data_IF_327908166386
#
_entry.id   IF_327908166386
#
_cell.length_a   1.000
_cell.length_b   1.000
_cell.length_c   1.000
_cell.angle_alpha   90.00
_cell.angle_beta   90.00
_cell.angle_gamma   90.00
#
_symmetry.space_group_name_H-M   'P 1'
#
loop_
_entity.id
_entity.type
_entity.pdbx_description
1 polymer ?
#
# COMPACT_ATOMS: atom_id res chain seq x y z
N UNK A 1 7.80 -25.31 9.86
CA UNK A 1 9.41 -24.83 10.50
C UNK A 1 9.49 -25.87 11.01
N UNK A 2 10.49 -26.47 10.72
CA UNK A 2 11.15 -27.57 11.07
C UNK A 2 11.82 -27.68 12.95
N UNK A 3 11.31 -26.76 13.83
CA UNK A 3 11.66 -27.16 15.52
C UNK A 3 11.26 -27.86 15.83
N UNK A 4 11.64 -28.79 17.26
CA UNK A 4 10.93 -29.07 17.93
C UNK A 4 10.30 -28.56 19.01
N UNK A 5 9.07 -28.87 19.47
CA UNK A 5 8.08 -27.94 20.67
C UNK A 5 8.99 -27.82 21.69
N UNK A 6 9.88 -28.58 22.44
CA UNK A 6 11.08 -28.20 23.30
C UNK A 6 11.79 -27.18 22.84
N UNK A 7 11.91 -27.10 21.70
CA UNK A 7 13.27 -25.95 21.31
C UNK A 7 12.06 -24.73 21.05
N UNK A 8 11.21 -24.89 20.57
CA UNK A 8 10.48 -23.50 20.52
C UNK A 8 10.00 -23.33 21.87
N UNK A 9 9.33 -23.75 22.76
CA UNK A 9 9.11 -23.30 23.86
C UNK A 9 10.25 -22.80 24.88
N UNK A 10 11.66 -23.29 24.68
CA UNK A 10 13.00 -23.23 25.36
C UNK A 10 13.32 -21.67 25.14
N UNK A 11 13.25 -21.33 23.95
CA UNK A 11 13.29 -19.85 23.24
C UNK A 11 12.16 -18.90 23.81
N UNK A 12 10.79 -19.05 23.42
CA UNK A 12 9.82 -18.57 24.16
C UNK A 12 9.88 -18.14 25.69
N UNK A 13 10.38 -19.00 26.58
CA UNK A 13 10.57 -18.98 27.84
C UNK A 13 11.69 -17.61 28.41
N UNK A 14 12.82 -18.15 27.24
CA UNK A 14 14.22 -17.44 27.06
C UNK A 14 13.86 -15.72 27.15
N UNK A 15 12.95 -15.71 25.61
CA UNK A 15 12.25 -14.18 25.72
C UNK A 15 11.37 -13.62 27.05
N UNK A 16 10.42 -14.35 27.23
CA UNK A 16 9.80 -13.94 28.60
C UNK A 16 10.51 -13.68 29.38
N UNK A 17 11.80 -14.30 29.90
CA UNK A 17 12.11 -14.05 31.01
C UNK A 17 13.23 -12.25 30.93
N UNK A 18 13.67 -12.36 29.40
CA UNK A 18 14.72 -10.79 29.31
C UNK A 18 13.30 -10.10 29.14
N UNK A 19 12.44 -9.75 28.36
CA UNK A 19 11.32 -9.06 28.30
C UNK A 19 10.34 -8.57 29.77
N UNK A 20 10.62 -9.47 30.44
CA UNK A 20 9.66 -9.41 32.16
C UNK A 20 8.29 -9.81 32.14
N UNK A 21 7.74 -10.45 30.70
CA UNK A 21 6.45 -10.44 30.61
C UNK A 21 6.07 -11.69 29.56
N UNK A 22 5.00 -12.07 30.24
CA UNK A 22 4.66 -13.18 29.60
C UNK A 22 3.92 -12.99 28.35
N UNK A 23 4.57 -14.35 27.16
CA UNK A 23 3.84 -14.18 25.81
C UNK A 23 2.77 -14.86 25.78
N UNK A 24 2.76 -16.17 26.12
CA UNK A 24 1.69 -16.96 26.41
C UNK A 24 0.82 -17.31 27.63
N UNK A 25 -0.47 -17.48 27.23
CA UNK A 25 -1.17 -17.60 28.38
C UNK A 25 -1.69 -18.81 28.11
N UNK A 26 -1.68 -19.80 29.27
CA UNK A 26 -2.26 -21.10 29.39
C UNK A 26 -3.40 -21.20 30.39
N UNK A 27 -4.46 -21.85 29.98
CA UNK A 27 -5.23 -22.15 30.62
C UNK A 27 -5.65 -23.96 31.02
N UNK A 28 -5.74 -24.18 31.92
CA UNK A 28 -5.93 -26.00 32.05
C UNK A 28 -6.73 -26.39 31.07
N UNK A 29 -6.82 -27.18 29.92
CA UNK A 29 -7.88 -27.78 28.77
C UNK A 29 -7.50 -26.97 27.85
N UNK A 30 -7.52 -25.79 27.69
CA UNK A 30 -7.47 -24.90 26.31
C UNK A 30 -6.34 -24.96 25.73
N UNK A 31 -6.05 -24.49 24.56
CA UNK A 31 -5.08 -23.92 23.33
C UNK A 31 -4.41 -22.73 24.30
N UNK A 32 -2.66 -23.39 23.91
CA UNK A 32 -1.86 -21.67 24.17
C UNK A 32 -2.52 -20.15 23.49
N UNK A 33 -2.76 -19.88 24.35
CA UNK A 33 -3.35 -18.23 23.73
C UNK A 33 -2.20 -17.00 23.91
N UNK A 34 -1.75 -16.30 22.78
CA UNK A 34 -1.54 -14.94 22.81
C UNK A 34 -1.72 -14.15 24.30
N UNK A 35 -0.62 -13.48 24.63
CA UNK A 35 -1.42 -12.48 25.93
C UNK A 35 -1.25 -11.03 24.98
N UNK A 36 -2.34 -10.35 26.04
CA UNK A 36 -2.24 -8.79 25.07
C UNK A 36 -1.03 -7.90 25.07
N UNK A 37 0.11 -8.14 25.93
CA UNK A 37 1.55 -7.77 25.54
C UNK A 37 2.32 -8.60 24.46
N UNK A 38 1.74 -10.02 24.12
CA UNK A 38 2.28 -10.61 22.71
C UNK A 38 1.44 -10.29 21.49
N UNK A 39 0.28 -9.91 21.72
CA UNK A 39 -0.51 -9.64 20.18
C UNK A 39 0.10 -8.05 19.99
N UNK A 40 0.35 -7.14 21.42
CA UNK A 40 0.96 -5.72 20.73
C UNK A 40 2.40 -5.55 20.29
N UNK A 41 2.82 -6.72 20.53
CA UNK A 41 4.22 -6.64 19.62
C UNK A 41 4.10 -7.47 18.46
N UNK A 42 3.97 -8.25 18.10
CA UNK A 42 3.10 -9.01 17.02
C UNK A 42 2.63 -7.91 15.72
N UNK A 43 1.48 -7.17 16.64
CA UNK A 43 1.36 -5.79 15.68
C UNK A 43 2.17 -4.96 15.34
N UNK A 44 3.01 -4.65 15.76
CA UNK A 44 4.22 -3.61 16.23
C UNK A 44 5.27 -3.99 15.22
N UNK A 45 5.32 -5.45 15.04
CA UNK A 45 6.37 -5.89 13.96
C UNK A 45 5.61 -5.66 13.00
N UNK A 46 4.38 -6.38 12.69
CA UNK A 46 3.63 -6.51 11.46
C UNK A 46 3.64 -4.72 10.75
N UNK A 47 3.37 -3.61 11.75
CA UNK A 47 3.32 -2.64 11.18
C UNK A 47 4.51 -2.10 10.61
N UNK A 48 5.65 -2.46 11.11
CA UNK A 48 6.62 -1.87 10.97
C UNK A 48 6.89 -2.43 9.86
N UNK A 49 7.05 -4.07 8.93
CA UNK A 49 7.21 -4.47 8.53
C UNK A 49 6.31 -3.74 7.08
N UNK A 50 4.79 -3.50 7.22
CA UNK A 50 4.21 -2.96 6.07
C UNK A 50 4.45 -1.91 5.73
N UNK A 51 5.41 -0.68 6.76
CA UNK A 51 5.86 0.51 6.24
C UNK A 51 7.29 0.53 5.57
N UNK A 52 8.00 -0.32 6.14
CA UNK A 52 9.25 -0.52 5.45
C UNK A 52 9.48 -2.15 4.15
N UNK A 53 8.47 -2.54 3.98
CA UNK A 53 8.01 -3.46 2.50
C UNK A 53 8.57 -2.14 1.36
N UNK A 54 7.98 -1.49 1.09
CA UNK A 54 8.50 -0.94 -0.54
C UNK A 54 9.57 0.05 -0.35
N UNK A 55 9.94 0.02 0.36
CA UNK A 55 11.56 0.56 0.77
C UNK A 55 12.51 -0.69 0.70
N UNK A 56 11.84 -1.86 1.14
CA UNK A 56 13.01 -3.00 0.98
C UNK A 56 12.87 -3.82 -0.30
N UNK A 57 11.76 -3.26 -1.42
CA UNK A 57 11.41 -3.81 -2.07
C UNK A 57 12.01 -3.02 -3.40
N UNK A 58 12.09 -1.29 -3.52
CA UNK A 58 13.05 -0.76 -3.79
C UNK A 58 14.79 -1.06 -4.11
N UNK A 59 14.92 -1.43 -2.91
CA UNK A 59 16.38 -1.35 -3.02
C UNK A 59 17.02 -3.07 -3.60
N UNK A 60 16.05 -4.24 -3.36
CA UNK A 60 16.02 -5.17 -3.57
C UNK A 60 15.96 -5.15 -5.70
N UNK A 61 15.41 -4.10 -6.45
CA UNK A 61 15.33 -4.05 -7.35
C UNK A 61 16.53 -3.48 -7.85
N UNK A 62 16.98 -1.82 -6.92
CA UNK A 62 18.37 -1.43 -7.32
C UNK A 62 19.34 -2.36 -7.45
N UNK A 63 19.80 -3.29 -6.40
CA UNK A 63 20.56 -5.09 -6.38
C UNK A 63 20.84 -6.04 -7.59
N UNK A 64 19.31 -5.90 -7.91
CA UNK A 64 19.17 -6.81 -8.98
C UNK A 64 19.27 -6.39 -10.03
N UNK A 65 19.03 -4.99 -10.89
CA UNK A 65 19.41 -4.07 -11.55
C UNK A 65 21.45 -4.06 -11.57
N UNK A 66 21.75 -3.81 -11.11
CA UNK A 66 23.43 -3.82 -10.57
C UNK A 66 23.77 -5.59 -10.74
N UNK A 67 22.85 -6.43 -10.53
CA UNK A 67 23.51 -7.61 -10.84
C UNK A 67 23.14 -7.64 -12.42
N UNK A 68 22.38 -7.81 -12.84
CA UNK A 68 22.01 -8.09 -14.27
C UNK A 68 22.76 -7.56 -15.24
N UNK A 69 23.47 -5.95 -15.63
CA UNK A 69 24.30 -5.30 -16.22
C UNK A 69 25.50 -6.07 -15.48
N UNK A 70 25.82 -6.70 -14.59
CA UNK A 70 27.44 -7.36 -13.82
C UNK A 70 27.53 -8.57 -14.87
N UNK A 71 26.19 -9.25 -14.74
CA UNK A 71 26.85 -10.59 -15.20
C UNK A 71 26.00 -10.52 -16.57
N UNK A 72 25.21 -10.29 -17.62
CA UNK A 72 24.56 -10.04 -18.88
C UNK A 72 24.99 -8.50 -19.51
N UNK A 73 25.14 -8.34 -20.08
CA UNK A 73 25.89 -6.94 -20.78
C UNK A 73 24.84 -7.23 -21.56
N UNK A 74 23.90 -8.50 -22.21
CA UNK A 74 22.95 -7.86 -23.58
C UNK A 74 21.74 -7.87 -23.18
N UNK A 75 21.31 -7.81 -21.53
CA UNK A 75 20.39 -7.83 -20.81
C UNK A 75 19.73 -6.27 -21.03
N UNK A 76 18.02 -6.37 -21.64
CA UNK A 76 17.28 -5.41 -21.56
C UNK A 76 16.64 -4.55 -20.41
N UNK A 77 17.23 -3.79 -19.66
CA UNK A 77 16.60 -3.07 -18.75
C UNK A 77 15.49 -2.33 -19.35
N UNK A 78 14.63 -2.46 -18.51
CA UNK A 78 13.38 -1.30 -19.39
C UNK A 78 12.94 -0.78 -18.05
N UNK A 79 13.27 0.36 -17.91
CA UNK A 79 12.92 1.20 -16.47
C UNK A 79 11.78 1.63 -16.06
N UNK A 80 11.21 1.09 -15.08
CA UNK A 80 9.49 1.75 -14.82
C UNK A 80 10.05 2.78 -13.86
N UNK A 81 9.35 3.84 -13.51
CA UNK A 81 8.88 4.76 -12.27
C UNK A 81 7.75 4.61 -12.13
N UNK A 82 6.79 4.23 -11.03
CA UNK A 82 5.38 3.50 -10.91
C UNK A 82 4.66 3.74 -9.44
N UNK A 83 3.73 4.11 -8.95
CA UNK A 83 3.09 3.78 -7.85
C UNK A 83 2.38 2.34 -7.56
N UNK A 84 3.06 2.05 -6.78
CA UNK A 84 3.06 0.10 -6.08
C UNK A 84 1.61 0.04 -6.44
N UNK A 85 1.55 -1.31 -6.86
CA UNK A 85 0.78 -2.04 -7.46
C UNK A 85 1.32 -3.77 -7.39
N UNK A 86 0.75 -4.56 -6.55
CA UNK A 86 1.29 -6.09 -6.85
C UNK A 86 1.01 -6.49 -7.72
N UNK A 87 0.42 -5.99 -9.02
CA UNK A 87 0.58 -6.15 -10.40
C UNK A 87 2.05 -5.71 -11.31
N UNK A 88 2.41 -5.17 -10.95
CA UNK A 88 4.08 -4.90 -11.48
C UNK A 88 5.24 -5.91 -10.29
N UNK A 89 5.03 -5.74 -9.47
CA UNK A 89 5.19 -6.93 -8.89
C UNK A 89 5.28 -8.16 -9.59
N UNK A 90 4.40 -9.44 -9.52
CA UNK A 90 3.95 -10.38 -10.56
C UNK A 90 4.16 -10.17 -12.26
N UNK A 91 4.11 -8.88 -12.65
CA UNK A 91 4.30 -8.96 -14.22
C UNK A 91 6.37 -8.97 -14.17
N UNK A 92 6.64 -8.40 -13.17
CA UNK A 92 8.26 -8.35 -13.41
C UNK A 92 8.95 -9.70 -13.11
N UNK A 93 8.31 -10.12 -12.30
CA UNK A 93 8.75 -11.91 -12.00
C UNK A 93 8.34 -13.04 -13.40
N UNK A 94 7.24 -12.43 -13.62
CA UNK A 94 6.67 -13.50 -14.89
C UNK A 94 7.74 -12.79 -16.16
N UNK A 95 8.19 -11.72 -15.93
CA UNK A 95 8.80 -11.51 -17.30
C UNK A 95 10.81 -12.31 -17.22
N UNK A 96 10.97 -12.00 -15.57
CA UNK A 96 12.36 -12.99 -15.21
C UNK A 96 11.94 -14.33 -15.83
N UNK A 97 10.99 -14.92 -15.42
CA UNK A 97 10.44 -16.33 -15.87
C UNK A 97 10.36 -16.77 -16.99
N UNK A 98 10.63 -15.94 -18.18
CA UNK A 98 9.73 -15.96 -19.20
C UNK A 98 11.34 -15.70 -20.63
N UNK A 99 12.04 -14.94 -19.88
CA UNK A 99 13.26 -14.70 -20.73
C UNK A 99 14.30 -13.96 -19.97
N UNK A 100 15.75 -14.18 -20.33
CA UNK A 100 16.64 -13.78 -18.72
C UNK A 100 17.04 -12.20 -19.78
N UNK A 101 16.58 -11.69 -20.92
CA UNK A 101 17.25 -11.01 -22.04
C UNK A 101 16.26 -9.43 -21.60
N UNK A 102 15.50 -9.65 -21.14
CA UNK A 102 14.44 -8.58 -20.24
C UNK A 102 14.10 -8.69 -19.03
N UNK A 103 14.38 -7.31 -18.11
CA UNK A 103 14.17 -6.91 -17.02
C UNK A 103 13.44 -5.87 -17.06
N UNK A 104 12.79 -5.79 -15.68
CA UNK A 104 11.73 -4.68 -15.16
C UNK A 104 12.64 -4.13 -14.75
N UNK A 105 13.13 -3.03 -14.06
CA UNK A 105 13.68 -2.15 -13.16
C UNK A 105 12.76 -0.95 -12.98
N UNK A 106 12.33 -0.96 -11.50
CA UNK A 106 10.87 -0.96 -11.14
C UNK A 106 11.50 0.16 -9.68
N UNK A 107 11.18 1.96 -10.21
CA UNK A 107 11.08 2.24 -8.95
C UNK A 107 9.98 2.33 -8.59
N UNK A 108 9.77 2.52 -7.02
CA UNK A 108 8.29 2.98 -6.75
C UNK A 108 8.26 4.49 -6.09
N UNK A 109 7.65 4.92 -6.69
CA UNK A 109 7.53 6.42 -6.82
C UNK A 109 5.81 6.62 -6.67
N UNK A 110 5.77 8.34 -6.26
CA UNK A 110 4.05 8.97 -6.17
C UNK A 110 3.67 8.61 -8.01
N UNK A 111 2.17 8.51 -7.75
CA UNK A 111 1.46 8.31 -9.57
C UNK A 111 1.93 9.54 -9.84
N UNK A 112 2.32 10.87 -9.79
CA UNK A 112 2.35 12.27 -10.14
C UNK A 112 4.36 12.22 -10.22
N UNK A 113 5.01 11.61 -9.30
CA UNK A 113 6.37 11.39 -9.69
C UNK A 113 6.87 10.82 -11.05
N UNK A 114 5.88 9.35 -11.26
CA UNK A 114 6.14 8.28 -12.22
C UNK A 114 5.94 9.08 -13.37
N UNK A 115 4.91 10.16 -13.31
CA UNK A 115 4.56 10.97 -15.09
C UNK A 115 5.48 11.71 -15.01
N UNK A 116 6.19 12.60 -14.35
CA UNK A 116 7.04 13.66 -14.06
C UNK A 116 8.62 12.45 -14.41
N UNK A 117 9.27 11.43 -14.04
CA UNK A 117 10.02 10.52 -14.27
C UNK A 117 10.25 10.92 -15.46
N UNK A 118 9.00 10.11 -16.04
CA UNK A 118 8.97 9.72 -17.56
C UNK A 118 9.02 10.51 -18.22
N UNK A 119 8.09 11.98 -18.19
CA UNK A 119 8.26 13.17 -18.96
C UNK A 119 9.25 13.86 -18.98
N UNK A 120 10.63 13.49 -18.07
CA UNK A 120 11.83 14.07 -17.84
C UNK A 120 12.89 12.73 -18.67
N UNK A 121 12.45 12.22 -18.94
CA UNK A 121 12.89 10.94 -19.58
C UNK A 121 14.24 9.73 -18.82
N UNK A 122 13.80 10.27 -17.76
CA UNK A 122 14.05 9.60 -16.48
C UNK A 122 13.83 7.94 -16.32
N UNK A 123 12.68 8.00 -16.80
CA UNK A 123 11.94 6.39 -17.23
C UNK A 123 11.37 6.34 -18.53
N UNK A 124 11.45 4.95 -18.62
CA UNK A 124 10.72 4.59 -20.19
C UNK A 124 9.21 4.47 -19.95
N UNK A 125 8.99 4.06 -18.93
CA UNK A 125 7.47 3.76 -18.46
C UNK A 125 7.14 4.54 -17.24
N UNK A 126 5.91 4.98 -17.28
CA UNK A 126 5.48 5.63 -16.21
C UNK A 126 4.02 4.98 -15.67
N UNK A 127 4.23 4.31 -14.45
CA UNK A 127 2.80 3.73 -13.78
C UNK A 127 2.00 5.00 -12.97
N UNK A 128 0.69 5.41 -13.01
CA UNK A 128 -0.10 5.95 -12.09
C UNK A 128 -1.69 5.19 -12.42
N UNK A 129 -2.22 5.60 -11.23
CA UNK A 129 -3.56 5.40 -10.94
C UNK A 129 -4.26 6.73 -11.28
N UNK A 130 -5.63 6.45 -11.61
CA UNK A 130 -6.54 7.71 -12.05
C UNK A 130 -8.30 7.19 -12.27
N UNK A 131 -9.28 7.84 -12.13
CA UNK A 131 -10.44 7.45 -11.80
C UNK A 131 -10.92 8.09 -13.10
N UNK A 132 -11.39 6.99 -13.96
CA UNK A 132 -12.09 7.52 -15.45
C UNK A 132 -14.00 7.62 -14.79
N UNK A 133 -14.18 8.90 -16.21
CA UNK A 133 -15.78 9.05 -16.16
C UNK A 133 -15.82 10.60 -15.46
N UNK A 134 -14.95 10.57 -14.48
CA UNK A 134 -15.19 12.05 -13.61
C UNK A 134 -15.02 13.19 -14.47
N UNK A 135 -15.98 14.45 -14.81
CA UNK A 135 -15.65 15.49 -15.02
C UNK A 135 -14.47 15.98 -15.47
N UNK A 136 -13.38 16.41 -16.45
CA UNK A 136 -12.05 16.57 -16.60
C UNK A 136 -11.34 17.88 -16.36
N UNK A 137 -12.59 19.19 -16.24
CA UNK A 137 -12.36 20.12 -15.34
C UNK A 137 -12.36 19.62 -13.74
N UNK A 138 -12.82 19.14 -13.14
CA UNK A 138 -13.07 18.49 -11.79
C UNK A 138 -12.32 17.82 -11.56
N UNK A 139 -11.53 16.57 -12.26
CA UNK A 139 -10.72 15.93 -11.90
C UNK A 139 -9.09 16.17 -11.48
N UNK A 140 -8.90 16.22 -10.26
CA UNK A 140 -7.78 17.00 -9.42
C UNK A 140 -6.61 15.88 -10.40
N UNK A 141 -7.17 14.64 -10.11
CA UNK A 141 -5.74 13.88 -10.70
C UNK A 141 -5.50 13.70 -12.06
N UNK A 142 -6.32 14.10 -13.11
CA UNK A 142 -5.98 14.80 -14.18
C UNK A 142 -5.01 15.39 -14.86
N UNK A 143 -5.70 16.92 -13.76
CA UNK A 143 -4.95 18.11 -13.71
C UNK A 143 -3.51 18.13 -13.63
N UNK A 144 -3.14 17.07 -12.23
CA UNK A 144 -1.68 16.49 -11.81
C UNK A 144 -0.96 16.00 -12.78
N UNK A 145 -1.79 15.52 -13.73
CA UNK A 145 -0.67 14.53 -14.69
C UNK A 145 -0.75 15.00 -16.08
N UNK A 146 -2.09 15.78 -16.44
CA UNK A 146 -2.02 16.95 -17.78
C UNK A 146 -0.68 17.51 -17.91
N UNK A 147 -0.01 18.07 -17.45
CA UNK A 147 1.85 18.95 -17.61
C UNK A 147 2.73 18.11 -18.31
N UNK A 148 2.38 16.91 -17.69
CA UNK A 148 3.52 15.86 -17.86
C UNK A 148 2.74 14.41 -19.00
N UNK A 149 2.17 14.31 -19.69
CA UNK A 149 1.33 13.79 -20.43
C UNK A 149 1.59 14.42 -21.77
N UNK A 150 2.46 13.42 -22.71
CA UNK A 150 2.16 14.14 -24.01
C UNK A 150 1.65 13.42 -25.51
N UNK A 151 0.55 13.65 -25.54
CA UNK A 151 -0.03 12.28 -26.22
C UNK A 151 0.42 11.92 -27.83
N UNK A 152 1.69 12.76 -28.45
CA UNK A 152 2.44 12.75 -29.69
C UNK A 152 3.48 11.91 -28.98
N UNK A 153 3.91 11.56 -27.90
CA UNK A 153 5.64 11.22 -27.94
C UNK A 153 5.07 9.81 -26.84
N UNK A 154 4.21 9.63 -26.06
CA UNK A 154 3.45 8.91 -25.10
C UNK A 154 2.58 7.81 -25.84
N UNK A 155 2.67 6.50 -25.04
CA UNK A 155 1.57 5.80 -25.31
C UNK A 155 0.85 5.36 -23.81
N UNK A 156 -0.43 5.32 -24.13
CA UNK A 156 -1.16 5.07 -22.12
C UNK A 156 -1.57 3.47 -23.01
N UNK A 157 -1.25 2.80 -21.91
CA UNK A 157 -1.89 1.21 -21.68
C UNK A 157 -2.19 1.14 -20.77
N UNK A 158 -3.86 0.66 -20.62
CA UNK A 158 -4.54 0.17 -19.58
C UNK A 158 -4.05 -1.40 -19.12
N UNK A 159 -3.44 -1.24 -17.85
CA UNK A 159 -2.70 -2.69 -17.24
C UNK A 159 -3.86 -2.84 -15.84
N UNK A 160 -4.31 -2.63 -15.12
CA UNK A 160 -5.52 -3.06 -14.31
C UNK A 160 -6.42 -2.03 -13.99
N UNK A 161 -7.45 -2.64 -13.49
CA UNK A 161 -8.47 -2.25 -12.37
C UNK A 161 -8.72 -2.76 -11.26
N UNK A 162 -9.20 -1.46 -10.22
CA UNK A 162 -9.04 -2.04 -9.00
C UNK A 162 -10.03 -1.20 -8.27
N UNK A 163 -10.77 -1.27 -7.28
CA UNK A 163 -11.66 -0.86 -6.34
C UNK A 163 -10.98 -0.31 -5.31
N UNK A 164 -11.27 1.25 -5.01
CA UNK A 164 -10.58 2.45 -4.12
C UNK A 164 -11.74 2.55 -3.15
N UNK A 165 -11.70 2.47 -1.96
CA UNK A 165 -13.03 2.67 -0.80
C UNK A 165 -12.40 2.60 0.39
N UNK A 166 -13.37 2.93 1.57
CA UNK A 166 -13.26 2.97 2.95
C UNK A 166 -12.75 1.63 3.44
N UNK A 167 -11.61 1.37 4.22
CA UNK A 167 -11.09 0.26 4.19
C UNK A 167 -11.74 0.01 6.56
N UNK A 168 -12.58 -0.39 6.73
CA UNK A 168 -12.74 -0.48 8.32
C UNK A 168 -12.39 -1.38 8.99
N UNK A 169 -12.50 -1.63 10.12
CA UNK A 169 -12.18 -3.03 11.22
C UNK A 169 -13.56 -3.65 11.04
N UNK A 170 -13.53 -5.14 11.06
CA UNK A 170 -13.85 -6.22 10.47
C UNK A 170 -15.72 -6.09 11.23
N UNK A 171 -16.54 -6.05 10.44
CA UNK A 171 -18.20 -5.95 10.95
C UNK A 171 -18.37 -4.55 10.89
N UNK A 172 -17.54 -3.14 10.46
CA UNK A 172 -17.52 -2.02 10.81
C UNK A 172 -18.17 -1.57 11.55
N UNK A 173 -17.60 -1.64 13.26
CA UNK A 173 -18.64 -0.85 14.05
C UNK A 173 -19.17 0.65 14.12
N UNK A 174 -18.52 1.36 13.57
CA UNK A 174 -18.69 2.65 13.58
C UNK A 174 -19.92 2.81 12.62
N UNK A 175 -20.40 1.93 11.79
CA UNK A 175 -21.64 1.82 10.89
C UNK A 175 -20.95 3.23 9.53
N UNK A 176 -20.03 2.75 8.99
CA UNK A 176 -19.57 3.77 8.13
C UNK A 176 -19.64 3.52 6.56
N UNK A 177 -20.48 4.30 5.99
CA UNK A 177 -21.07 4.18 4.83
C UNK A 177 -20.77 4.74 3.31
N UNK A 178 -19.78 6.13 3.72
CA UNK A 178 -19.70 7.15 2.62
C UNK A 178 -18.32 7.79 3.34
N UNK A 179 -17.87 8.86 2.53
CA UNK A 179 -17.13 9.84 2.74
C UNK A 179 -17.00 10.76 3.29
N UNK A 180 -18.86 10.91 3.87
CA UNK A 180 -19.06 12.21 4.99
C UNK A 180 -19.16 11.64 6.46
N UNK A 181 -19.17 10.42 6.35
CA UNK A 181 -19.26 9.65 7.65
C UNK A 181 -17.77 9.78 7.97
N UNK A 182 -16.58 10.32 7.71
CA UNK A 182 -15.33 10.81 8.10
C UNK A 182 -15.01 11.51 9.12
N UNK A 183 -16.09 12.61 9.19
CA UNK A 183 -16.24 13.62 9.55
C UNK A 183 -16.77 12.99 11.32
N UNK A 184 -17.67 12.36 11.54
CA UNK A 184 -17.60 11.93 13.20
C UNK A 184 -16.29 11.84 13.77
N UNK A 185 -16.85 13.03 14.74
CA UNK A 185 -16.00 13.26 15.56
C UNK A 185 -14.85 11.85 16.88
N UNK A 186 -15.51 10.43 16.95
CA UNK A 186 -15.05 9.55 17.52
C UNK A 186 -14.28 8.91 16.39
N UNK A 187 -13.85 8.70 15.36
CA UNK A 187 -13.38 8.61 14.24
C UNK A 187 -11.97 9.27 14.04
N UNK A 188 -10.91 7.86 14.08
CA UNK A 188 -9.27 8.33 13.57
C UNK A 188 -9.19 7.47 12.63
N UNK A 189 -9.32 8.56 11.64
CA UNK A 189 -8.41 8.17 10.17
C UNK A 189 -6.91 8.52 10.19
N UNK A 190 -6.67 7.14 9.29
CA UNK A 190 -5.54 7.10 8.58
C UNK A 190 -5.09 7.44 7.27
N UNK A 191 -4.35 8.63 6.76
CA UNK A 191 -4.15 8.53 5.21
C UNK A 191 -3.30 7.92 4.22
N UNK A 192 -2.93 8.41 3.17
CA UNK A 192 -1.61 7.76 2.56
C UNK A 192 -1.11 9.11 1.94
N UNK A 193 0.21 9.31 1.70
CA UNK A 193 1.46 10.21 1.33
C UNK A 193 0.81 11.26 0.65
N UNK A 194 1.05 12.77 0.66
CA UNK A 194 1.09 13.49 -0.25
C UNK A 194 1.68 12.95 -1.67
N UNK A 195 0.57 13.39 -2.73
CA UNK A 195 1.40 13.10 -4.58
C UNK A 195 0.94 11.37 -4.40
N UNK A 196 0.18 10.61 -3.52
CA UNK A 196 -0.22 9.62 -4.19
C UNK A 196 -1.32 9.08 -4.44
N UNK A 197 -1.95 8.47 -5.81
CA UNK A 197 -3.42 8.65 -6.43
C UNK A 197 -4.18 8.79 -5.31
N UNK A 198 -4.38 7.66 -4.63
CA UNK A 198 -5.39 7.82 -2.96
C UNK A 198 -5.54 8.92 -2.05
N UNK A 199 -4.45 9.54 -2.02
CA UNK A 199 -4.44 10.99 -1.20
C UNK A 199 -5.30 12.20 -2.57
N UNK A 200 -4.45 12.16 -3.78
CA UNK A 200 -5.34 13.14 -5.10
C UNK A 200 -6.79 12.50 -4.87
N UNK A 201 -7.13 11.36 -4.49
CA UNK A 201 -8.68 10.70 -5.21
C UNK A 201 -9.32 11.18 -3.59
N UNK A 202 -8.60 11.07 -2.18
CA UNK A 202 -9.45 11.17 -0.89
C UNK A 202 -9.63 13.11 -1.03
N UNK A 203 -9.00 14.09 -1.32
CA UNK A 203 -8.76 15.40 -1.09
C UNK A 203 -9.79 15.85 -2.50
N UNK A 204 -9.73 15.02 -3.90
CA UNK A 204 -10.78 15.57 -4.78
C UNK A 204 -12.23 15.03 -3.90
N UNK A 205 -12.24 13.72 -3.36
CA UNK A 205 -13.96 13.27 -3.03
C UNK A 205 -14.20 14.69 -1.86
N UNK A 206 -13.18 15.08 -0.96
CA UNK A 206 -13.44 16.01 0.17
C UNK A 206 -13.70 17.71 -0.73
N UNK A 207 -13.60 18.03 -1.31
CA UNK A 207 -13.31 18.95 -2.02
C UNK A 207 -14.68 18.94 -2.80
N UNK A 208 -15.62 17.94 -3.43
CA UNK A 208 -16.48 17.51 -3.76
C UNK A 208 -18.09 17.30 -2.95
N UNK A 209 -17.53 16.88 -2.08
CA UNK A 209 -18.98 17.26 -0.42
C UNK A 209 -18.82 17.96 0.00
N UNK A 210 -17.67 19.07 0.13
CA UNK A 210 -17.27 20.29 0.85
C UNK A 210 -17.14 20.28 2.44
N UNK A 211 -16.03 19.42 2.62
CA UNK A 211 -15.43 18.48 3.49
C UNK A 211 -13.85 19.12 3.70
N UNK A 212 -13.54 19.87 4.82
CA UNK A 212 -12.23 20.65 5.39
C UNK A 212 -11.39 19.47 5.79
N UNK A 213 -10.52 19.29 5.54
CA UNK A 213 -9.64 18.74 6.09
C UNK A 213 -9.05 18.32 7.43
N UNK A 214 -9.32 19.38 8.38
CA UNK A 214 -9.85 20.14 9.81
C UNK A 214 -10.66 19.30 10.50
N UNK A 215 -12.02 18.58 9.51
CA UNK A 215 -12.85 17.96 9.98
C UNK A 215 -12.67 16.69 10.50
N UNK A 216 -11.67 15.89 9.51
CA UNK A 216 -11.20 14.94 9.80
C UNK A 216 -10.09 14.54 10.98
N UNK A 217 -10.54 13.58 11.83
CA UNK A 217 -9.35 13.64 13.21
C UNK A 217 -8.12 12.69 12.59
N UNK A 218 -6.95 12.77 12.47
CA UNK A 218 -6.01 11.82 11.49
C UNK A 218 -5.99 12.26 10.43
N UNK A 219 -6.11 13.31 9.40
CA UNK A 219 -5.80 13.44 7.94
C UNK A 219 -4.48 13.46 7.94
N UNK A 220 -3.68 14.15 8.86
CA UNK A 220 -1.73 14.33 9.09
C UNK A 220 -1.33 12.74 9.80
N UNK A 221 -2.40 12.13 9.90
CA UNK A 221 -1.64 10.57 10.25
C UNK A 221 -1.89 9.86 8.66
N UNK A 222 0.08 9.43 8.84
CA UNK A 222 0.36 9.15 7.05
C UNK A 222 0.96 7.89 7.53
N UNK A 223 0.83 6.73 6.35
CA UNK A 223 1.14 5.04 5.98
C UNK A 223 1.41 5.38 4.60
N UNK A 224 2.73 4.90 4.47
CA UNK A 224 3.33 4.65 3.13
C UNK A 224 2.58 3.86 2.06
N UNK A 225 2.02 2.82 2.94
CA UNK A 225 1.26 1.58 1.44
C UNK A 225 -0.30 1.37 2.01
N UNK A 226 -0.75 0.98 0.91
CA UNK A 226 -1.92 0.26 1.36
C UNK A 226 -2.26 -0.67 2.26
N UNK A 227 -1.06 -1.27 2.48
CA UNK A 227 -0.63 -2.32 3.37
C UNK A 227 -0.29 -1.96 4.66
N UNK A 228 0.10 -0.57 4.31
CA UNK A 228 0.34 -0.10 6.18
C UNK A 228 -0.89 0.36 6.82
N UNK A 229 -1.72 1.08 5.86
CA UNK A 229 -3.11 1.19 6.37
C UNK A 229 -4.24 0.80 6.92
N UNK A 230 -4.31 -0.83 5.94
CA UNK A 230 -4.82 -1.74 6.32
C UNK A 230 -3.98 -1.97 8.18
N UNK A 231 -3.06 -2.82 7.68
CA UNK A 231 -2.15 -2.73 8.98
C UNK A 231 -3.04 -2.04 10.18
N UNK A 232 -2.71 -0.21 10.00
CA UNK A 232 -3.40 0.32 11.13
C UNK A 232 -4.30 0.44 11.67
N UNK A 233 -5.48 -0.02 10.60
CA UNK A 233 -6.48 -0.54 11.35
C UNK A 233 -6.88 -1.58 12.12
N UNK A 234 -6.30 -2.42 11.41
CA UNK A 234 -6.62 -4.24 11.85
C UNK A 234 -5.80 -4.43 13.56
N UNK A 235 -4.98 -3.84 13.37
CA UNK A 235 -4.22 -3.09 15.16
C UNK A 235 -5.18 -2.24 15.63
N UNK A 236 -5.82 -1.72 15.51
CA UNK A 236 -6.78 -0.39 16.02
C UNK A 236 -5.80 0.82 16.57
N UNK A 237 -4.70 1.29 15.78
CA UNK A 237 -4.25 2.78 15.79
C UNK A 237 -5.43 3.61 15.09
N UNK A 238 -5.93 3.08 14.18
CA UNK A 238 -6.95 3.77 13.59
C UNK A 238 -8.43 2.96 13.18
N UNK A 239 -9.55 3.94 12.58
CA UNK A 239 -10.66 3.04 12.75
C UNK A 239 -10.84 3.06 11.37
N UNK A 240 -10.21 3.83 10.44
CA UNK A 240 -10.54 4.06 8.92
C UNK A 240 -9.77 4.90 7.99
N UNK A 241 -9.44 3.83 7.09
CA UNK A 241 -8.44 4.58 5.73
C UNK A 241 -9.21 4.64 4.31
N UNK A 242 -8.76 5.67 3.37
CA UNK A 242 -8.55 4.75 1.81
C UNK A 242 -8.07 3.93 1.61
N UNK A 243 -8.52 3.12 0.69
CA UNK A 243 -7.32 1.83 0.18
C UNK A 243 -7.91 0.86 -0.83
N UNK A 244 -7.21 0.21 -0.95
CA UNK A 244 -8.10 -0.72 -2.14
C UNK A 244 -8.23 -2.04 -1.34
N UNK A 245 -9.54 -2.58 -1.91
CA UNK A 245 -9.89 -3.97 -1.75
C UNK A 245 -9.07 -4.96 -1.37
N UNK A 246 -8.57 -5.22 -2.11
CA UNK A 246 -7.22 -6.18 -1.70
C UNK A 246 -6.39 -6.09 0.00
N UNK A 247 -5.84 -5.11 -0.04
CA UNK A 247 -5.38 -4.88 0.99
C UNK A 247 -6.01 -4.98 2.11
N UNK A 248 -7.72 -4.74 2.02
CA UNK A 248 -8.71 -4.80 3.21
C UNK A 248 -8.64 -6.24 3.34
N UNK A 249 -8.67 -7.08 2.35
CA UNK A 249 -9.18 -8.80 2.25
C UNK A 249 -8.15 -9.05 3.22
N UNK A 250 -6.72 -8.66 2.65
CA UNK A 250 -5.50 -9.56 3.31
C UNK A 250 -5.30 -9.01 4.87
N UNK A 251 -5.98 -8.51 5.08
CA UNK A 251 -5.90 -7.85 6.84
C UNK A 251 -7.68 -8.43 7.26
N UNK A 252 -8.21 -9.11 6.67
CA UNK A 252 -9.83 -9.38 7.43
C UNK A 252 -10.59 -7.94 7.64
N UNK A 253 -10.35 -7.45 7.04
CA UNK A 253 -11.21 -5.81 7.27
C UNK A 253 -12.37 -5.68 6.66
N UNK A 254 -13.24 -4.95 6.87
CA UNK A 254 -14.86 -4.38 6.10
C UNK A 254 -13.64 -3.76 5.22
N UNK A 255 -14.72 -3.66 3.70
CA UNK A 255 -14.65 -3.03 2.65
C UNK A 255 -15.79 -2.02 2.46
N UNK A 256 -15.80 -0.89 1.76
CA UNK A 256 -16.90 -0.18 1.39
C UNK A 256 -16.38 0.50 0.04
N UNK A 257 -17.17 -0.10 -1.00
CA UNK A 257 -16.07 0.58 -2.12
C UNK A 257 -16.81 1.81 -2.32
N UNK A 258 -16.04 2.99 -3.36
CA UNK A 258 -16.23 4.29 -3.58
C UNK A 258 -16.16 4.36 -5.16
N UNK A 259 -14.71 3.78 -5.44
CA UNK A 259 -14.95 4.04 -6.78
C UNK A 259 -13.80 3.18 -7.92
N UNK A 260 -14.32 2.88 -8.60
CA UNK A 260 -13.46 2.09 -9.57
C UNK A 260 -12.14 2.73 -10.34
N UNK A 261 -10.99 2.73 -10.04
CA UNK A 261 -9.94 3.23 -10.18
C UNK A 261 -9.29 2.38 -11.74
N UNK A 262 -8.66 2.90 -12.58
CA UNK A 262 -7.90 2.57 -13.13
C UNK A 262 -6.25 2.48 -13.47
N UNK A 263 -5.17 1.99 -13.88
CA UNK A 263 -4.04 1.74 -13.51
C UNK A 263 -3.37 1.50 -14.78
N UNK A 264 -2.40 2.58 -15.54
CA UNK A 264 -2.24 3.12 -16.63
C UNK A 264 -0.54 3.34 -16.71
N UNK A 265 0.02 2.26 -17.56
CA UNK A 265 1.62 2.05 -18.00
C UNK A 265 1.42 3.05 -19.18
#
# INVERSE_FOLDING_TARGET
MGFSYRHVWGTLKQYESSLGFALVAWEKGQSAQLTEFANKLLWAERQAQARLAPAIESLHNELERCFAVAFDPNTLLLSVAASHDEGLSHLRQWCADQTKALQLDISFVGSVEAVKLLSAGQALMGGFHTVLGVNAKTNTSQLAFQPHLYPKQQCLIGFAMRSQGLMVAKGNPFQIQSIQDLTKSNLRFVNRAQGTGTRLLLDQLLQQFKIESDQIRGYETIEPSHAAVAQAIGGGLADVGLGIEASARAKNLSFIPIVQEHYFL
#
